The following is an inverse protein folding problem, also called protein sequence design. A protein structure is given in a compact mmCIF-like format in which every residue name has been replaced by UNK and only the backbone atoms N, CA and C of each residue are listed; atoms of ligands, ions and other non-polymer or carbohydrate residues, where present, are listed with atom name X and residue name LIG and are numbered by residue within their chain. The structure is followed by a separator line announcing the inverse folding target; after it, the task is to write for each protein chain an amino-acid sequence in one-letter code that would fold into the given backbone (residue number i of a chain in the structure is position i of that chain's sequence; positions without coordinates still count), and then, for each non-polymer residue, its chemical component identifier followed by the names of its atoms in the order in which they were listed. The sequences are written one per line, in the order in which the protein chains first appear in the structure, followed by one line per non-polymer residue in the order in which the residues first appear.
data_IF_358999969746
#
_entry.id   IF_358999969746
#
_cell.length_a   1.000
_cell.length_b   1.000
_cell.length_c   1.000
_cell.angle_alpha   90.00
_cell.angle_beta   90.00
_cell.angle_gamma   90.00
#
_symmetry.space_group_name_H-M   'P 1'
#
loop_
_entity.id
_entity.type
_entity.pdbx_description
1 polymer ?
#
# COMPACT_ATOMS: atom_id res chain seq x y z
N UNK A 1 -0.69 9.17 6.60
CA UNK A 1 0.89 8.99 6.76
C UNK A 1 1.15 8.54 7.97
N UNK A 2 1.86 7.41 8.03
CA UNK A 2 2.15 6.55 9.21
C UNK A 2 2.85 7.35 9.96
N UNK A 3 3.86 8.69 10.01
CA UNK A 3 4.51 9.17 10.47
C UNK A 3 4.33 10.05 11.44
N UNK A 4 2.48 10.53 10.68
CA UNK A 4 2.31 11.52 11.36
C UNK A 4 1.22 11.36 12.38
N UNK A 5 0.82 10.30 12.17
CA UNK A 5 -0.19 9.37 13.48
C UNK A 5 0.82 8.89 14.85
N UNK A 6 2.06 8.29 14.58
CA UNK A 6 3.34 7.91 15.28
C UNK A 6 3.63 9.20 16.11
N UNK A 7 3.71 10.06 15.62
CA UNK A 7 4.53 11.71 16.44
C UNK A 7 3.10 11.82 17.03
N UNK A 8 1.47 12.40 16.90
CA UNK A 8 0.71 12.30 17.43
C UNK A 8 0.42 11.75 18.84
N UNK A 9 0.70 10.12 18.33
CA UNK A 9 0.52 9.10 19.68
C UNK A 9 1.29 9.04 20.42
N UNK A 10 2.55 9.17 20.18
CA UNK A 10 3.64 9.00 20.93
C UNK A 10 3.75 10.31 22.08
N UNK A 11 3.50 11.52 21.45
CA UNK A 11 2.69 12.95 21.96
C UNK A 11 1.95 12.85 23.12
N UNK A 12 0.44 11.95 22.57
CA UNK A 12 -0.15 12.03 23.73
C UNK A 12 0.04 10.66 24.68
N UNK A 13 1.13 9.99 24.38
CA UNK A 13 1.50 8.87 25.54
C UNK A 13 2.41 9.36 26.39
N UNK A 14 3.60 10.19 26.17
CA UNK A 14 3.83 11.05 26.99
C UNK A 14 3.23 12.35 27.23
N UNK A 15 2.10 12.06 27.13
CA UNK A 15 0.91 13.53 28.14
C UNK A 15 1.62 14.76 27.59
N UNK A 16 2.08 15.02 26.42
CA UNK A 16 2.87 16.47 25.99
C UNK A 16 1.87 16.90 25.14
N UNK A 17 1.70 18.70 25.23
CA UNK A 17 1.21 19.29 24.07
C UNK A 17 1.91 19.59 23.19
N UNK A 18 0.88 20.22 21.64
CA UNK A 18 1.85 20.26 20.17
C UNK A 18 2.43 21.40 21.00
N UNK A 19 2.56 22.51 21.55
CA UNK A 19 3.88 23.74 22.40
C UNK A 19 4.64 22.76 22.51
N UNK A 20 4.79 22.13 23.85
CA UNK A 20 6.01 21.49 24.45
C UNK A 20 6.87 20.73 23.66
N UNK A 21 6.14 20.20 22.57
CA UNK A 21 7.23 19.34 21.56
C UNK A 21 7.91 20.10 20.37
N UNK A 22 7.07 21.23 20.14
CA UNK A 22 7.48 22.56 19.43
C UNK A 22 9.06 22.98 19.94
N UNK A 23 8.81 23.59 21.41
CA UNK A 23 9.89 24.09 21.86
C UNK A 23 10.95 22.92 21.93
N UNK A 24 10.81 21.80 22.13
CA UNK A 24 12.18 21.06 22.39
C UNK A 24 12.30 20.39 21.19
N UNK A 25 11.81 20.63 20.33
CA UNK A 25 12.00 20.67 18.29
C UNK A 25 12.76 21.74 18.35
N UNK A 26 12.65 22.37 18.63
CA UNK A 26 13.28 23.96 18.02
C UNK A 26 12.21 24.13 16.95
N UNK A 27 11.18 24.17 16.27
CA UNK A 27 10.44 24.08 15.67
C UNK A 27 9.23 25.36 15.79
N UNK A 28 8.41 25.48 14.83
CA UNK A 28 7.55 26.19 15.19
C UNK A 28 5.91 25.35 16.02
N UNK A 29 4.78 25.47 16.54
CA UNK A 29 3.72 25.14 16.53
C UNK A 29 2.81 24.43 15.83
N UNK A 30 2.83 25.20 14.64
CA UNK A 30 2.20 25.62 13.22
C UNK A 30 2.77 24.00 12.34
N UNK A 31 4.34 23.79 12.64
CA UNK A 31 4.70 22.89 11.72
C UNK A 31 4.50 21.69 12.66
N UNK A 32 4.80 21.60 13.67
CA UNK A 32 3.80 20.46 14.73
C UNK A 32 2.39 19.76 14.43
N UNK A 33 1.55 21.09 14.12
CA UNK A 33 0.11 20.90 14.13
C UNK A 33 0.07 20.28 12.57
N UNK A 34 0.94 20.93 11.44
CA UNK A 34 0.50 20.73 9.93
C UNK A 34 1.13 19.10 9.85
N UNK A 35 2.27 18.87 10.50
CA UNK A 35 2.68 17.08 10.37
C UNK A 35 1.75 16.25 10.68
N UNK A 36 0.86 16.47 12.45
CA UNK A 36 -0.17 15.60 12.80
C UNK A 36 -1.25 15.44 12.22
N UNK A 37 -1.53 16.45 11.18
CA UNK A 37 -2.72 16.29 10.73
C UNK A 37 -2.55 15.89 9.23
N UNK A 38 -1.20 15.71 8.95
CA UNK A 38 -0.62 14.99 7.56
C UNK A 38 -0.31 15.85 6.70
N UNK A 39 -1.05 17.56 6.37
CA UNK A 39 -0.64 18.20 5.36
C UNK A 39 0.77 18.47 4.93
N UNK A 40 1.89 18.32 5.58
CA UNK A 40 3.63 18.52 5.40
C UNK A 40 3.73 17.27 5.62
N UNK A 41 4.73 16.95 5.32
CA UNK A 41 6.40 15.90 5.49
C UNK A 41 7.25 16.53 5.91
N UNK A 42 7.66 16.11 7.23
CA UNK A 42 9.18 16.37 7.62
C UNK A 42 10.19 16.47 6.84
N UNK A 43 11.44 16.79 6.61
CA UNK A 43 12.45 16.90 6.37
C UNK A 43 13.51 15.82 7.34
N UNK A 44 14.49 14.59 7.57
CA UNK A 44 14.94 13.94 8.02
C UNK A 44 15.74 14.88 9.13
N UNK A 45 15.99 15.99 9.35
CA UNK A 45 16.62 16.54 10.14
C UNK A 45 15.56 17.50 11.41
N UNK A 46 14.60 17.39 10.77
CA UNK A 46 13.57 17.90 11.51
C UNK A 46 12.51 16.72 11.79
N UNK A 47 12.27 15.28 11.62
CA UNK A 47 11.65 14.28 11.96
C UNK A 47 12.46 14.22 13.37
N UNK A 48 13.83 13.62 13.06
CA UNK A 48 14.82 13.47 14.07
C UNK A 48 15.12 14.52 15.39
N UNK A 49 15.10 15.92 15.10
CA UNK A 49 14.46 16.98 16.10
C UNK A 49 13.26 16.51 16.90
N UNK A 50 12.22 16.16 16.36
CA UNK A 50 10.46 16.29 16.82
C UNK A 50 10.65 15.09 17.71
N UNK A 51 11.54 13.52 17.19
CA UNK A 51 12.06 12.70 17.99
C UNK A 51 12.55 12.75 18.98
N UNK A 52 13.14 13.66 19.21
CA UNK A 52 14.27 13.93 20.49
C UNK A 52 13.43 14.46 21.42
N UNK A 53 12.32 15.69 20.74
CA UNK A 53 11.39 16.84 21.59
C UNK A 53 10.46 15.72 22.16
N UNK A 54 10.09 14.92 21.28
CA UNK A 54 8.90 13.78 22.09
C UNK A 54 9.82 12.86 23.13
N UNK A 55 10.84 12.76 23.57
CA UNK A 55 11.45 12.11 24.76
C UNK A 55 11.56 10.45 24.31
N UNK A 56 11.98 10.21 23.00
CA UNK A 56 12.22 9.15 22.94
C UNK A 56 13.20 9.09 21.71
N UNK A 57 13.72 8.11 21.52
CA UNK A 57 15.05 7.63 20.60
C UNK A 57 14.54 7.32 18.83
N UNK A 58 15.34 7.01 18.19
CA UNK A 58 14.71 7.05 16.96
C UNK A 58 14.56 5.48 16.66
N UNK A 59 15.61 4.31 17.52
CA UNK A 59 15.09 3.06 17.23
C UNK A 59 13.12 3.07 17.65
N UNK A 60 13.48 3.93 18.66
CA UNK A 60 11.80 3.39 19.74
C UNK A 60 10.86 3.68 18.79
N UNK A 61 10.94 4.88 18.39
CA UNK A 61 10.04 5.45 17.19
C UNK A 61 10.35 5.05 16.48
N UNK A 62 10.39 4.37 15.63
CA UNK A 62 10.54 3.59 14.49
C UNK A 62 10.47 2.06 14.81
N UNK A 63 10.42 1.75 15.70
CA UNK A 63 9.80 0.23 16.54
C UNK A 63 8.26 0.24 16.25
N UNK A 64 8.31 -0.30 15.05
CA UNK A 64 6.51 -0.48 14.40
C UNK A 64 6.34 0.16 12.97
N UNK A 65 6.99 0.79 12.57
CA UNK A 65 7.21 1.15 11.11
C UNK A 65 7.94 -0.09 10.26
N UNK A 66 9.22 -0.76 10.69
CA UNK A 66 9.19 -2.02 10.22
C UNK A 66 8.02 -3.02 10.42
N UNK A 67 7.30 -3.04 9.89
CA UNK A 67 6.05 -4.03 10.26
C UNK A 67 6.45 -4.88 11.16
N UNK A 68 6.67 -5.45 12.11
CA UNK A 68 6.76 -6.70 13.41
C UNK A 68 5.54 -7.35 13.05
N UNK A 69 4.59 -6.91 12.40
CA UNK A 69 4.08 -8.10 11.46
C UNK A 69 4.55 -9.50 11.15
N UNK A 70 5.70 -9.58 11.01
CA UNK A 70 6.18 -10.54 10.37
C UNK A 70 6.82 -11.63 11.56
N UNK A 71 6.12 -10.79 12.74
CA UNK A 71 5.97 -12.08 14.31
C UNK A 71 4.90 -12.52 14.09
N UNK A 72 4.01 -12.53 13.22
CA UNK A 72 2.48 -12.80 13.98
C UNK A 72 2.34 -13.46 12.75
N UNK A 73 2.05 -15.04 13.37
CA UNK A 73 1.96 -16.64 12.66
C UNK A 73 0.75 -16.51 11.88
N UNK A 74 -0.22 -15.93 11.90
CA UNK A 74 -1.71 -15.35 11.82
C UNK A 74 -1.93 -14.32 11.55
N UNK A 75 -2.57 -14.04 10.24
CA UNK A 75 -3.22 -12.44 10.38
C UNK A 75 -4.50 -12.70 9.67
N UNK A 76 -5.47 -12.26 10.01
CA UNK A 76 -7.00 -11.89 9.63
C UNK A 76 -7.22 -10.44 9.26
N UNK A 77 -7.69 -10.23 7.97
CA UNK A 77 -8.01 -8.78 7.40
C UNK A 77 -9.60 -9.43 7.28
N UNK A 78 -10.46 -8.40 7.81
CA UNK A 78 -11.62 -8.67 7.41
C UNK A 78 -12.08 -7.75 6.46
N UNK A 79 -12.59 -7.68 5.72
CA UNK A 79 -13.97 -7.15 4.56
C UNK A 79 -13.55 -5.84 4.84
N UNK A 80 -14.43 -5.78 6.00
CA UNK A 80 -14.48 -3.84 6.60
C UNK A 80 -13.45 -2.98 6.62
N UNK A 81 -12.00 -3.25 6.33
CA UNK A 81 -10.70 -2.78 6.46
C UNK A 81 -9.80 -3.04 5.52
N UNK A 82 -10.46 -3.40 4.04
CA UNK A 82 -10.39 -3.30 3.20
C UNK A 82 -9.95 -1.73 2.72
N UNK A 83 -9.02 -1.37 2.66
CA UNK A 83 -8.92 0.08 1.91
C UNK A 83 -8.41 0.09 0.48
N UNK A 84 -9.44 1.31 0.02
CA UNK A 84 -9.27 1.88 -1.34
C UNK A 84 -8.38 2.61 -1.79
N UNK A 85 -7.46 2.42 -2.76
CA UNK A 85 -6.95 2.93 -3.21
C UNK A 85 -6.52 3.34 -5.03
N UNK A 86 -6.08 4.65 -5.60
CA UNK A 86 -5.90 4.67 -7.16
C UNK A 86 -4.12 3.66 -7.07
N UNK A 87 -4.57 2.88 -8.09
CA UNK A 87 -3.24 2.91 -8.66
C UNK A 87 -2.49 3.73 -9.54
N UNK A 88 -3.40 4.01 -10.19
CA UNK A 88 -3.15 5.26 -11.83
C UNK A 88 -5.04 5.67 -12.27
N UNK A 89 -4.65 6.34 -12.65
CA UNK A 89 -5.82 7.07 -13.77
C UNK A 89 -6.31 6.44 -15.07
N UNK A 90 -7.01 5.21 -14.24
CA UNK A 90 -7.55 4.17 -14.90
C UNK A 90 -9.02 4.39 -15.32
N UNK A 91 -10.27 4.67 -15.94
CA UNK A 91 -11.14 4.44 -16.03
C UNK A 91 -11.80 3.23 -15.43
N UNK A 92 -12.96 3.11 -14.69
CA UNK A 92 -13.51 1.37 -14.83
C UNK A 92 -12.35 0.50 -13.52
N UNK A 93 -11.63 0.87 -13.30
CA UNK A 93 -10.25 0.08 -12.35
C UNK A 93 -10.36 -0.01 -10.64
N UNK A 94 -11.06 -0.71 -10.08
CA UNK A 94 -11.52 -0.36 -8.88
C UNK A 94 -10.92 -1.53 -8.12
N UNK A 95 -9.48 -0.75 -6.87
CA UNK A 95 -8.29 -1.51 -6.21
C UNK A 95 -8.81 -1.19 -4.99
N UNK A 96 -8.94 -2.35 -4.04
CA UNK A 96 -8.65 -2.76 -2.27
C UNK A 96 -7.52 -3.35 -2.31
N UNK A 97 -6.97 -2.68 -1.16
CA UNK A 97 -5.67 -3.35 -0.49
C UNK A 97 -6.20 -3.97 0.64
N UNK A 98 -5.82 -5.47 0.71
CA UNK A 98 -6.11 -6.63 1.30
C UNK A 98 -5.12 -6.50 2.64
N UNK A 99 -4.09 -6.57 2.24
CA UNK A 99 -2.40 -6.80 2.97
C UNK A 99 -1.22 -6.81 2.21
N UNK A 100 -0.59 -5.93 2.72
CA UNK A 100 1.13 -6.12 2.68
C UNK A 100 1.96 -7.34 3.78
N UNK A 101 2.77 -7.63 3.02
CA UNK A 101 3.28 -8.84 4.21
C UNK A 101 5.32 -8.67 3.65
N UNK A 102 5.91 -8.35 4.52
CA UNK A 102 7.36 -8.69 4.32
C UNK A 102 7.43 -9.94 4.80
N UNK A 103 8.33 -10.90 3.69
CA UNK A 103 8.81 -12.22 3.87
C UNK A 103 10.16 -12.00 3.99
N UNK A 104 11.18 -12.79 4.16
CA UNK A 104 12.48 -12.80 4.13
C UNK A 104 13.52 -11.77 2.68
N UNK A 105 12.99 -12.50 1.72
CA UNK A 105 13.55 -11.77 0.55
C UNK A 105 12.69 -11.39 -0.63
N UNK A 106 10.85 -11.49 -0.12
CA UNK A 106 9.87 -11.33 -0.77
C UNK A 106 9.44 -10.46 -0.17
N UNK A 107 8.47 -9.00 -0.67
CA UNK A 107 7.18 -8.43 -0.26
C UNK A 107 6.15 -9.12 -0.65
N UNK A 108 4.85 -9.61 -0.35
CA UNK A 108 3.87 -10.29 -1.01
C UNK A 108 2.97 -8.89 -0.29
N UNK A 109 2.17 -8.79 -1.68
CA UNK A 109 0.45 -7.75 -1.60
C UNK A 109 -0.33 -8.10 -2.00
N UNK A 110 -1.77 -8.28 -1.41
CA UNK A 110 -2.54 -9.16 -1.96
C UNK A 110 -3.67 -7.51 -1.94
N UNK A 111 -4.29 -7.94 -3.30
CA UNK A 111 -5.42 -6.79 -3.77
C UNK A 111 -6.53 -7.69 -4.26
N UNK A 112 -7.42 -7.09 -4.05
CA UNK A 112 -8.57 -6.97 -5.11
C UNK A 112 -8.85 -5.99 -6.30
N UNK A 113 -9.34 -6.20 -7.32
CA UNK A 113 -9.35 -5.06 -8.39
C UNK A 113 -10.77 -5.67 -8.89
N UNK A 114 -11.96 -5.10 -8.49
CA UNK A 114 -13.10 -4.66 -9.57
C UNK A 114 -12.98 -3.90 -10.79
N UNK A 115 -13.30 -4.94 -12.09
CA UNK A 115 -12.94 -4.47 -13.14
C UNK A 115 -14.56 -3.88 -13.84
N UNK A 116 -15.05 -2.90 -14.12
CA UNK A 116 -15.87 -2.32 -14.78
C UNK A 116 -16.57 -2.77 -16.40
N UNK A 117 -17.20 -2.84 -16.86
CA UNK A 117 -17.61 -3.06 -18.04
C UNK A 117 -16.86 -1.92 -19.09
N UNK A 118 -16.07 -2.04 -19.97
CA UNK A 118 -15.39 -1.41 -20.92
C UNK A 118 -14.07 -0.47 -20.48
N UNK A 119 -13.85 -1.02 -19.04
CA UNK A 119 -12.56 -0.60 -18.52
C UNK A 119 -11.61 -1.11 -19.64
N UNK A 120 -10.44 -0.02 -19.92
CA UNK A 120 -9.74 0.20 -20.19
C UNK A 120 -8.06 0.80 -20.08
N UNK A 121 -6.81 0.75 -20.24
CA UNK A 121 -5.82 1.69 -19.85
C UNK A 121 -4.81 1.26 -20.99
N UNK A 122 -3.74 1.82 -21.02
CA UNK A 122 -2.57 1.67 -21.66
C UNK A 122 -1.48 0.34 -20.66
N UNK A 123 -0.70 -0.41 -21.56
CA UNK A 123 -0.29 -1.24 -20.81
C UNK A 123 0.93 -0.75 -19.77
N UNK A 124 0.74 -1.49 -18.39
CA UNK A 124 1.95 -1.45 -17.23
C UNK A 124 2.79 -2.52 -17.49
N UNK A 125 4.40 -2.05 -16.70
CA UNK A 125 5.00 -2.98 -15.98
C UNK A 125 5.08 -3.02 -14.42
N UNK A 126 5.03 -3.89 -13.94
CA UNK A 126 5.28 -4.08 -12.67
C UNK A 126 6.42 -4.78 -12.40
N UNK A 127 7.28 -4.30 -11.41
CA UNK A 127 8.48 -5.15 -10.77
C UNK A 127 8.29 -6.68 -9.83
N UNK A 128 7.33 -7.25 -10.49
CA UNK A 128 7.21 -8.39 -9.06
C UNK A 128 6.88 -10.22 -9.93
N UNK A 129 6.56 -10.58 -9.99
CA UNK A 129 5.79 -11.65 -10.14
C UNK A 129 4.21 -11.46 -10.07
N UNK A 130 3.23 -11.64 -10.61
CA UNK A 130 1.69 -11.27 -10.38
C UNK A 130 0.74 -12.87 -10.64
N UNK A 131 0.24 -13.18 -9.68
CA UNK A 131 -0.78 -14.11 -9.66
C UNK A 131 -2.27 -13.70 -9.88
N UNK A 132 -3.28 -13.69 -10.62
CA UNK A 132 -4.18 -13.76 -10.65
C UNK A 132 -5.28 -14.57 -10.21
N UNK A 133 -6.50 -14.36 -9.98
CA UNK A 133 -7.90 -15.79 -9.60
C UNK A 133 -8.43 -14.79 -9.52
N UNK A 134 -9.67 -15.12 -10.83
CA UNK A 134 -10.80 -14.50 -10.86
C UNK A 134 -11.96 -15.00 -10.02
N UNK A 135 -12.60 -14.41 -9.04
CA UNK A 135 -13.62 -14.40 -8.61
C UNK A 135 -14.60 -14.50 -9.09
N UNK A 136 -14.96 -13.36 -9.84
CA UNK A 136 -16.77 -13.58 -10.94
C UNK A 136 -16.20 -12.54 -12.05
N UNK A 137 -17.22 -13.28 -13.17
CA UNK A 137 -17.06 -12.43 -14.38
C UNK A 137 -15.95 -13.34 -15.43
N UNK A 138 -15.78 -12.12 -16.64
CA UNK A 138 -14.98 -12.20 -16.95
C UNK A 138 -13.58 -11.48 -17.19
N UNK A 139 -12.36 -11.73 -18.14
CA UNK A 139 -11.38 -10.74 -18.43
C UNK A 139 -10.72 -10.73 -19.56
N UNK A 140 -10.26 -9.72 -20.94
CA UNK A 140 -9.36 -10.67 -21.40
C UNK A 140 -8.27 -9.40 -20.90
N UNK A 141 -7.10 -11.03 -20.49
CA UNK A 141 -5.76 -10.44 -20.27
C UNK A 141 -4.80 -10.16 -21.58
N UNK A 142 -4.25 -9.09 -21.70
CA UNK A 142 -3.47 -9.19 -22.85
C UNK A 142 -2.29 -8.66 -22.13
N UNK A 143 -1.01 -10.21 -22.67
CA UNK A 143 0.19 -9.79 -22.00
C UNK A 143 1.10 -9.85 -23.35
N UNK A 144 2.15 -9.17 -23.70
CA UNK A 144 2.87 -8.05 -24.67
C UNK A 144 1.98 -8.34 -25.71
N UNK A 145 1.69 -9.46 -26.79
CA UNK A 145 0.93 -9.49 -28.06
C UNK A 145 0.18 -10.35 -28.10
N UNK A 146 -0.07 -11.15 -26.51
CA UNK A 146 -0.93 -12.34 -26.59
C UNK A 146 -2.15 -12.14 -25.51
N UNK A 147 -3.32 -12.42 -26.01
CA UNK A 147 -4.58 -12.32 -25.29
C UNK A 147 -4.89 -13.58 -24.72
N UNK A 148 -5.29 -13.48 -23.18
CA UNK A 148 -5.49 -14.81 -22.64
C UNK A 148 -7.29 -14.46 -22.12
N UNK A 149 -8.02 -15.15 -22.36
CA UNK A 149 -9.61 -15.29 -21.92
C UNK A 149 -9.80 -16.19 -20.45
N UNK A 150 -9.93 -15.17 -19.06
CA UNK A 150 -10.16 -15.85 -18.11
C UNK A 150 -11.16 -15.79 -17.56
N UNK A 151 -11.97 -16.82 -16.99
CA UNK A 151 -13.35 -16.87 -16.55
C UNK A 151 -13.73 -16.81 -15.27
N UNK A 152 -14.57 -16.82 -14.25
CA UNK A 152 -14.80 -17.12 -12.73
C UNK A 152 -14.02 -18.71 -12.47
N UNK A 153 -13.22 -19.10 -11.80
CA UNK A 153 -11.94 -20.18 -11.13
C UNK A 153 -11.00 -20.23 -11.95
N UNK A 154 -10.61 -19.08 -13.04
CA UNK A 154 -9.04 -19.53 -13.85
C UNK A 154 -8.21 -18.86 -13.05
N UNK A 155 -7.24 -19.29 -13.09
CA UNK A 155 -6.04 -18.44 -12.52
C UNK A 155 -4.86 -18.21 -13.74
N UNK A 156 -4.36 -17.04 -13.59
CA UNK A 156 -3.11 -16.48 -14.25
C UNK A 156 -1.47 -16.36 -13.37
N UNK A 157 -0.66 -17.25 -14.24
CA UNK A 157 0.88 -16.39 -13.32
C UNK A 157 1.46 -15.97 -14.51
N UNK A 158 2.18 -14.79 -14.15
CA UNK A 158 3.04 -14.10 -14.97
C UNK A 158 4.43 -12.96 -14.48
N UNK A 159 4.98 -13.02 -15.04
CA UNK A 159 6.68 -12.08 -15.09
C UNK A 159 5.74 -10.58 -14.90
N UNK A 160 5.08 -10.14 -14.01
CA UNK A 160 4.69 -8.77 -14.29
C UNK A 160 5.55 -7.51 -15.12
N UNK A 161 6.54 -7.81 -15.32
CA UNK A 161 7.79 -6.63 -16.03
C UNK A 161 7.68 -6.82 -17.70
N UNK A 162 6.40 -7.78 -18.02
CA UNK A 162 5.91 -8.01 -19.25
C UNK A 162 5.04 -7.53 -19.63
N UNK A 163 5.09 -6.51 -20.36
CA UNK A 163 4.22 -5.09 -20.60
C UNK A 163 2.59 -5.73 -20.85
N UNK A 164 1.64 -5.30 -19.29
CA UNK A 164 0.47 -6.40 -19.53
C UNK A 164 -0.92 -4.95 -19.37
N UNK A 165 -1.82 -5.48 -19.60
CA UNK A 165 -3.60 -4.99 -19.05
C UNK A 165 -4.59 -5.93 -18.86
N UNK A 166 -5.40 -5.77 -17.96
CA UNK A 166 -6.59 -6.82 -17.98
C UNK A 166 -7.53 -5.64 -19.17
N UNK A 167 -8.14 -6.37 -20.12
CA UNK A 167 -9.54 -5.65 -20.30
C UNK A 167 -10.99 -6.43 -20.40
N UNK A 168 -12.09 -5.72 -19.69
CA UNK A 168 -13.29 -6.13 -19.47
C UNK A 168 -13.94 -5.74 -20.60
N UNK A 169 -14.08 -6.54 -21.47
CA UNK A 169 -15.15 -6.86 -22.74
C UNK A 169 -16.54 -7.06 -22.61
N UNK A 170 -16.27 -7.44 -21.33
CA UNK A 170 -17.94 -8.09 -21.35
C UNK A 170 -18.88 -7.00 -20.86
N UNK A 171 -19.96 -7.30 -20.28
CA UNK A 171 -21.48 -6.74 -19.72
C UNK A 171 -21.63 -7.00 -18.62
N UNK A 172 -20.69 -7.46 -17.57
CA UNK A 172 -20.46 -7.94 -15.96
C UNK A 172 -19.27 -7.48 -15.59
N UNK A 173 -19.15 -6.90 -14.53
CA UNK A 173 -18.02 -6.43 -13.50
C UNK A 173 -17.18 -7.60 -13.67
N UNK A 174 -16.03 -7.64 -13.62
CA UNK A 174 -14.49 -8.76 -13.26
C UNK A 174 -14.03 -8.37 -11.72
N UNK A 175 -14.27 -9.39 -11.17
CA UNK A 175 -13.55 -9.24 -9.64
C UNK A 175 -12.09 -10.17 -9.38
N UNK A 176 -11.07 -9.91 -9.41
CA UNK A 176 -10.56 -10.64 -9.40
C UNK A 176 -9.59 -10.32 -7.84
N UNK A 177 -8.89 -11.39 -7.44
CA UNK A 177 -7.77 -11.48 -6.39
C UNK A 177 -6.64 -11.25 -7.35
N UNK A 178 -5.27 -10.77 -7.07
CA UNK A 178 -3.97 -9.91 -7.08
C UNK A 178 -3.23 -10.37 -6.01
N UNK A 179 -2.46 -11.21 -6.32
CA UNK A 179 -0.84 -11.38 -5.40
C UNK A 179 0.07 -11.08 -6.08
N UNK A 180 1.04 -9.84 -5.57
CA UNK A 180 2.14 -9.74 -6.04
C UNK A 180 3.01 -9.77 -5.40
N UNK A 181 4.30 -10.22 -5.91
CA UNK A 181 5.32 -10.95 -5.25
C UNK A 181 6.71 -10.35 -5.72
N UNK A 182 7.22 -8.93 -4.98
CA UNK A 182 8.16 -8.10 -5.50
C UNK A 182 9.41 -9.36 -4.58
N UNK A 183 10.16 -9.15 -5.49
CA UNK A 183 11.58 -9.63 -5.13
C UNK A 183 12.18 -8.24 -4.30
N UNK A 184 12.72 -8.56 -2.80
CA UNK A 184 14.04 -7.59 -2.03
C UNK A 184 15.46 -7.73 -3.03
N UNK A 185 15.63 -7.40 -4.27
CA UNK A 185 17.04 -7.40 -4.64
C UNK A 185 18.13 -7.68 -3.78
N UNK A 186 19.11 -8.04 -4.40
CA UNK A 186 20.22 -8.32 -3.51
C UNK A 186 20.78 -6.87 -3.19
N UNK A 187 20.59 -6.36 -2.19
CA UNK A 187 21.19 -4.90 -1.43
C UNK A 187 22.73 -4.89 -1.17
#
# INVERSE_FOLDING_TARGET
MQIAKKIKRVRKEHSLTVQEVANRADVSKGLISKIENGRTIPSLPVLLSIIGGLETNAQDFFQGFTNNENGQAVKVVKKADYEPFEKEEAEGFFYQHILSRELENITLECVLLNLKPGAKREKVITDAFEYKYILSGKVSYLIDNEIYELEEGDSLYFDGRIPHVPQNNHAEDCLMLIVYLFNKGDQ
#
